data_IF_126791709368
#
_entry.id   IF_126791709368
#
_cell.length_a   1.000
_cell.length_b   1.000
_cell.length_c   1.000
_cell.angle_alpha   90.00
_cell.angle_beta   90.00
_cell.angle_gamma   90.00
#
_symmetry.space_group_name_H-M   'P 1'
#
loop_
_entity.id
_entity.type
_entity.pdbx_description
1 polymer ?
#
# COMPACT_ATOMS: atom_id res chain seq x y z
N UNK A 1 36.56 -63.76 -29.40
CA UNK A 1 37.03 -62.99 -28.46
C UNK A 1 36.23 -61.52 -28.96
N UNK A 2 35.93 -61.35 -30.26
CA UNK A 2 35.35 -60.02 -30.86
C UNK A 2 33.68 -60.12 -29.41
N UNK A 3 33.27 -61.01 -29.38
CA UNK A 3 31.98 -60.86 -29.12
C UNK A 3 31.61 -60.34 -27.52
N UNK A 4 32.60 -60.71 -26.78
CA UNK A 4 32.76 -60.25 -25.26
C UNK A 4 33.28 -58.63 -25.07
N UNK A 5 34.21 -58.35 -26.18
CA UNK A 5 34.84 -56.92 -26.04
C UNK A 5 33.69 -55.59 -26.02
N UNK A 6 32.49 -56.15 -27.19
CA UNK A 6 31.31 -55.86 -27.12
C UNK A 6 30.45 -55.06 -26.22
N UNK A 7 30.14 -56.03 -25.07
CA UNK A 7 29.53 -56.14 -23.82
C UNK A 7 30.03 -55.82 -22.71
N UNK A 8 31.27 -55.35 -22.73
CA UNK A 8 32.19 -54.81 -21.77
C UNK A 8 31.97 -53.17 -22.34
N UNK A 9 32.19 -52.84 -23.55
CA UNK A 9 31.96 -51.09 -23.93
C UNK A 9 30.08 -50.49 -23.63
N UNK A 10 29.36 -52.01 -23.83
CA UNK A 10 27.84 -51.51 -23.51
C UNK A 10 27.66 -50.94 -22.29
N UNK A 11 28.22 -51.75 -20.98
CA UNK A 11 28.05 -51.61 -19.78
C UNK A 11 28.85 -50.32 -19.56
N UNK A 12 30.31 -49.67 -20.00
CA UNK A 12 30.58 -48.74 -19.69
C UNK A 12 29.68 -47.45 -20.18
N UNK A 13 28.68 -47.38 -20.70
CA UNK A 13 27.89 -46.48 -21.61
C UNK A 13 26.82 -46.11 -20.68
N UNK A 14 26.20 -46.97 -19.83
CA UNK A 14 25.34 -47.23 -18.83
C UNK A 14 25.78 -46.64 -17.23
N UNK A 15 26.88 -46.69 -17.12
CA UNK A 15 27.47 -46.35 -15.99
C UNK A 15 27.72 -44.83 -15.84
N UNK A 16 26.83 -44.18 -15.20
CA UNK A 16 26.81 -42.95 -14.46
C UNK A 16 26.57 -41.06 -14.57
N UNK A 17 25.62 -41.45 -14.79
CA UNK A 17 25.14 -39.53 -14.15
C UNK A 17 25.07 -40.07 -12.85
N UNK A 18 26.35 -40.25 -11.90
CA UNK A 18 26.13 -39.58 -10.89
C UNK A 18 26.45 -38.03 -10.76
N UNK A 19 24.75 -37.61 -10.43
CA UNK A 19 25.15 -36.41 -10.05
C UNK A 19 25.79 -35.92 -8.68
N UNK A 20 27.52 -36.11 -8.47
CA UNK A 20 28.39 -35.39 -8.07
C UNK A 20 28.06 -34.06 -6.55
N UNK A 21 26.66 -34.45 -5.91
CA UNK A 21 25.85 -33.30 -5.17
C UNK A 21 26.58 -33.53 -4.00
N UNK A 22 28.08 -33.33 -4.01
CA UNK A 22 28.75 -34.02 -2.94
C UNK A 22 30.05 -32.72 -2.53
N UNK A 23 30.13 -31.73 -2.14
CA UNK A 23 30.88 -31.43 -1.26
C UNK A 23 31.50 -29.73 -1.88
N UNK A 24 31.07 -29.09 -2.63
CA UNK A 24 31.28 -27.25 -2.42
C UNK A 24 30.10 -27.34 -1.64
N UNK A 25 30.19 -26.67 -0.50
CA UNK A 25 29.30 -26.34 0.63
C UNK A 25 29.88 -24.60 0.21
N UNK A 26 28.63 -24.74 -0.84
CA UNK A 26 28.81 -23.25 -0.68
C UNK A 26 28.82 -22.20 0.59
N UNK A 27 28.95 -20.92 0.34
CA UNK A 27 29.18 -20.31 2.02
C UNK A 27 28.42 -20.13 2.19
N UNK A 28 27.02 -20.13 1.64
CA UNK A 28 25.79 -19.68 1.76
C UNK A 28 24.97 -20.63 1.87
N UNK A 29 25.01 -22.10 1.91
CA UNK A 29 23.85 -22.74 2.76
C UNK A 29 24.51 -23.13 3.84
N UNK A 30 25.47 -22.65 4.74
CA UNK A 30 26.03 -22.32 5.84
C UNK A 30 25.34 -21.16 6.41
N UNK A 31 25.43 -20.16 5.47
CA UNK A 31 24.86 -18.73 6.25
C UNK A 31 23.25 -18.65 6.15
N UNK A 32 22.20 -19.76 5.59
CA UNK A 32 21.31 -19.44 5.40
C UNK A 32 21.05 -20.97 6.71
N UNK A 33 21.62 -21.70 6.82
CA UNK A 33 21.88 -22.55 8.25
C UNK A 33 21.71 -21.62 9.82
N UNK A 34 23.05 -20.81 9.56
CA UNK A 34 23.36 -19.84 10.41
C UNK A 34 21.96 -18.81 10.87
N UNK A 35 21.45 -18.38 9.80
CA UNK A 35 20.13 -17.58 9.72
C UNK A 35 18.97 -18.53 10.29
N UNK A 36 18.91 -19.65 10.49
CA UNK A 36 17.57 -20.20 10.91
C UNK A 36 17.82 -20.26 12.13
N UNK A 37 19.34 -20.92 12.75
CA UNK A 37 19.96 -21.21 14.07
C UNK A 37 19.25 -20.31 14.79
N UNK A 38 19.85 -18.85 14.05
CA UNK A 38 19.79 -17.50 15.10
C UNK A 38 17.93 -17.31 15.27
N UNK A 39 17.18 -17.21 13.64
CA UNK A 39 15.71 -17.43 14.17
C UNK A 39 15.25 -18.37 15.21
N UNK A 40 15.94 -19.67 15.47
CA UNK A 40 15.62 -20.27 16.30
C UNK A 40 15.70 -20.05 17.69
N UNK A 41 16.70 -19.30 17.67
CA UNK A 41 17.56 -18.62 19.16
C UNK A 41 16.24 -17.45 19.39
N UNK A 42 15.79 -16.90 19.08
CA UNK A 42 14.93 -15.86 18.78
C UNK A 42 15.90 -14.22 18.63
N UNK A 43 17.13 -14.35 18.04
CA UNK A 43 17.86 -13.45 17.72
C UNK A 43 17.10 -12.70 16.58
N UNK A 44 16.28 -12.42 15.81
CA UNK A 44 15.59 -12.07 15.08
C UNK A 44 16.20 -10.86 14.16
N UNK A 45 17.42 -10.04 14.80
CA UNK A 45 18.22 -9.18 14.22
C UNK A 45 19.15 -9.65 13.68
N UNK A 46 19.55 -10.54 13.90
CA UNK A 46 20.89 -11.27 13.47
C UNK A 46 20.82 -11.89 12.51
N UNK A 47 19.48 -12.44 12.66
CA UNK A 47 18.81 -13.31 10.96
C UNK A 47 18.33 -12.72 10.14
N UNK A 48 17.83 -11.34 10.58
CA UNK A 48 17.73 -10.28 9.36
C UNK A 48 18.98 -9.93 8.51
N UNK A 49 19.77 -9.64 9.63
CA UNK A 49 21.08 -9.11 8.61
C UNK A 49 21.86 -9.72 7.69
N UNK A 50 22.04 -11.31 8.32
CA UNK A 50 22.24 -12.37 7.55
C UNK A 50 21.02 -12.84 6.37
N UNK A 51 20.02 -12.82 6.56
CA UNK A 51 18.72 -13.02 5.15
C UNK A 51 19.06 -11.84 4.32
N UNK A 52 19.23 -10.77 4.90
CA UNK A 52 19.21 -9.49 3.64
C UNK A 52 20.89 -9.81 2.76
N UNK A 53 21.85 -10.05 3.65
CA UNK A 53 23.28 -10.43 2.92
C UNK A 53 23.03 -11.19 1.82
N UNK A 54 22.27 -12.58 2.31
CA UNK A 54 21.60 -13.64 1.22
C UNK A 54 20.88 -12.67 0.01
N UNK A 55 20.15 -11.81 0.38
CA UNK A 55 18.87 -11.72 -1.03
C UNK A 55 19.53 -10.92 -1.62
N UNK A 56 20.45 -9.77 -0.85
CA UNK A 56 21.46 -8.76 -2.24
C UNK A 56 22.32 -9.79 -2.87
N UNK A 57 22.43 -10.37 -2.61
CA UNK A 57 23.70 -11.09 -3.03
C UNK A 57 23.75 -11.30 -4.80
N UNK A 58 24.99 -10.75 -5.55
CA UNK A 58 24.90 -10.71 -6.89
C UNK A 58 24.82 -12.09 -7.46
N UNK A 59 24.81 -13.47 -7.40
CA UNK A 59 24.41 -14.67 -8.03
C UNK A 59 22.97 -15.15 -6.83
N UNK A 60 21.99 -15.43 -8.07
CA UNK A 60 20.72 -16.05 -7.36
C UNK A 60 21.03 -17.70 -6.92
N UNK A 61 20.89 -17.94 -6.07
CA UNK A 61 21.10 -19.75 -5.89
C UNK A 61 19.75 -20.12 -5.22
N UNK A 62 18.90 -21.32 -6.27
CA UNK A 62 17.43 -22.17 -5.77
C UNK A 62 17.81 -22.94 -4.90
N UNK A 63 16.86 -22.82 -3.80
CA UNK A 63 16.64 -23.21 -2.41
C UNK A 63 17.52 -22.55 -1.24
N UNK A 64 18.39 -21.38 -1.37
CA UNK A 64 18.80 -20.45 -0.69
C UNK A 64 18.72 -19.53 -0.26
N UNK A 65 18.37 -18.62 -1.83
CA UNK A 65 18.45 -16.97 -1.69
C UNK A 65 16.88 -17.17 -1.96
N UNK A 66 15.91 -18.28 -2.81
CA UNK A 66 14.45 -18.09 -2.34
C UNK A 66 13.68 -18.19 -0.73
N UNK A 67 14.59 -19.14 -0.42
CA UNK A 67 14.34 -19.42 1.53
C UNK A 67 14.71 -17.76 1.76
N UNK A 68 15.46 -17.08 1.76
CA UNK A 68 16.31 -16.01 2.30
C UNK A 68 15.18 -14.99 2.03
N UNK A 69 14.30 -15.08 1.02
CA UNK A 69 13.71 -14.04 0.50
C UNK A 69 12.18 -14.16 1.28
N UNK A 70 12.07 -15.58 1.17
CA UNK A 70 10.15 -15.60 2.01
C UNK A 70 10.16 -15.52 3.36
N UNK A 71 11.39 -16.13 4.02
CA UNK A 71 11.84 -15.94 5.80
C UNK A 71 11.66 -14.19 6.00
N UNK A 72 12.63 -13.38 5.22
CA UNK A 72 12.91 -12.29 5.37
C UNK A 72 11.77 -11.27 5.00
N UNK A 73 11.04 -11.94 4.05
CA UNK A 73 9.50 -11.09 3.71
C UNK A 73 8.79 -11.59 5.17
N UNK A 74 8.47 -12.83 6.00
CA UNK A 74 7.63 -13.31 6.84
C UNK A 74 8.36 -12.00 7.88
N UNK A 75 9.29 -11.95 7.94
CA UNK A 75 9.79 -11.64 9.37
C UNK A 75 9.74 -9.81 9.39
N UNK A 76 9.52 -9.27 8.33
CA UNK A 76 8.96 -7.70 7.93
C UNK A 76 7.79 -7.97 8.58
N UNK A 77 7.25 -8.55 7.93
CA UNK A 77 5.60 -8.98 8.29
C UNK A 77 5.12 -9.03 9.60
N UNK A 78 5.92 -9.60 10.25
CA UNK A 78 5.25 -9.73 11.64
C UNK A 78 6.09 -8.21 12.64
N UNK A 79 6.99 -7.84 11.91
CA UNK A 79 7.40 -6.68 12.72
C UNK A 79 6.85 -5.30 11.90
N UNK A 80 5.41 -5.12 12.41
CA UNK A 80 4.57 -4.29 12.25
C UNK A 80 5.29 -2.74 12.49
N UNK A 81 6.12 -2.37 13.15
CA UNK A 81 7.21 -1.23 13.36
C UNK A 81 8.35 -0.86 12.73
N UNK A 82 8.79 -1.84 12.13
CA UNK A 82 9.86 -1.59 11.23
C UNK A 82 10.02 -0.47 9.73
N UNK A 83 11.06 0.28 9.97
CA UNK A 83 10.64 1.62 8.65
C UNK A 83 10.52 0.88 7.25
N UNK A 84 10.63 -0.23 7.17
CA UNK A 84 10.57 -1.32 5.77
C UNK A 84 9.16 -1.25 5.43
N UNK A 85 8.41 -0.55 4.36
CA UNK A 85 6.96 -0.41 3.50
C UNK A 85 6.54 -1.51 3.58
N UNK A 86 5.52 -2.19 3.44
CA UNK A 86 4.95 -3.08 2.95
C UNK A 86 4.84 -3.23 1.28
N UNK A 87 5.16 -2.02 0.73
CA UNK A 87 5.45 -2.02 -0.66
C UNK A 87 6.81 -2.65 -1.01
N UNK A 88 7.84 -2.75 0.13
CA UNK A 88 9.23 -3.45 0.14
C UNK A 88 9.15 -5.15 0.04
N UNK A 89 8.00 -5.57 0.72
CA UNK A 89 7.65 -7.00 1.34
C UNK A 89 7.48 -7.44 -0.51
N UNK A 90 6.05 -6.42 -0.33
CA UNK A 90 5.44 -7.00 -1.82
C UNK A 90 6.82 -7.27 -2.59
N UNK A 91 7.35 -6.11 -3.07
CA UNK A 91 8.32 -6.28 -3.86
C UNK A 91 9.16 -7.57 -4.21
N UNK A 92 9.88 -7.73 -3.09
CA UNK A 92 10.81 -9.12 -2.73
C UNK A 92 9.66 -10.36 -2.56
N UNK A 93 8.19 -10.43 -2.17
CA UNK A 93 7.85 -11.74 -2.91
C UNK A 93 7.48 -11.72 -4.31
N UNK A 94 7.22 -10.72 -4.81
CA UNK A 94 7.24 -10.55 -6.71
C UNK A 94 8.48 -11.07 -7.05
N UNK A 95 9.56 -10.30 -6.37
CA UNK A 95 10.75 -10.82 -6.97
C UNK A 95 11.17 -12.21 -6.89
N UNK A 96 10.61 -13.13 -5.66
CA UNK A 96 10.44 -14.55 -5.63
C UNK A 96 9.93 -15.18 -6.85
N UNK A 97 8.74 -15.13 -6.41
CA UNK A 97 7.85 -15.20 -8.03
C UNK A 97 8.34 -15.29 -9.11
N UNK A 98 8.86 -14.12 -9.65
CA UNK A 98 9.37 -13.94 -10.92
C UNK A 98 10.86 -15.31 -10.99
N UNK A 99 11.33 -14.92 -9.87
CA UNK A 99 13.00 -15.23 -10.04
C UNK A 99 12.85 -17.09 -9.82
N UNK A 100 12.10 -17.60 -9.05
CA UNK A 100 11.97 -18.63 -8.38
C UNK A 100 10.76 -19.37 -8.54
N UNK A 101 9.97 -19.12 -9.95
CA UNK A 101 8.52 -20.07 -10.03
C UNK A 101 8.32 -21.19 -9.32
N UNK A 102 9.50 -22.23 -9.46
CA UNK A 102 9.50 -23.54 -9.34
C UNK A 102 9.64 -24.03 -7.95
N UNK A 103 9.89 -22.89 -6.85
CA UNK A 103 10.35 -23.08 -5.86
C UNK A 103 8.74 -22.77 -4.88
N UNK A 104 9.45 -24.26 -4.15
CA UNK A 104 8.11 -24.38 -2.52
C UNK A 104 7.90 -22.82 -2.37
N UNK A 105 8.62 -21.58 -1.98
CA UNK A 105 8.65 -20.63 -1.36
C UNK A 105 7.99 -19.77 -1.79
N UNK A 106 8.00 -19.74 -3.67
CA UNK A 106 7.14 -19.31 -4.55
C UNK A 106 5.64 -19.66 -4.51
N UNK A 107 5.39 -20.34 -4.10
CA UNK A 107 3.72 -21.31 -4.07
C UNK A 107 3.04 -20.38 -2.96
N UNK A 108 4.02 -20.87 -1.71
CA UNK A 108 3.25 -20.01 -0.24
C UNK A 108 3.49 -18.68 -0.22
N UNK A 109 4.21 -17.88 -1.02
CA UNK A 109 4.15 -16.57 -1.30
C UNK A 109 2.77 -16.17 -1.89
N UNK A 110 2.53 -16.83 -2.92
CA UNK A 110 1.11 -16.43 -3.60
C UNK A 110 0.29 -15.68 -2.83
N UNK A 111 -0.94 -16.60 -1.69
CA UNK A 111 -1.74 -16.41 -1.37
C UNK A 111 -0.97 -14.79 0.05
N UNK A 112 0.43 -14.76 0.37
CA UNK A 112 1.03 -13.60 0.89
C UNK A 112 0.56 -12.58 0.51
N UNK A 113 1.31 -12.78 -0.97
CA UNK A 113 0.90 -11.18 -1.68
C UNK A 113 -0.26 -10.78 -2.27
N UNK A 114 -0.81 -11.48 -2.31
CA UNK A 114 -2.58 -11.66 -2.89
C UNK A 114 -2.87 -10.44 -1.53
N UNK A 115 -3.05 -10.81 0.06
CA UNK A 115 -3.09 -10.34 1.11
C UNK A 115 -2.92 -9.08 1.24
N UNK A 116 -1.09 -8.74 0.92
CA UNK A 116 -0.49 -7.79 1.49
C UNK A 116 -1.29 -6.53 0.12
N UNK A 117 -1.75 -6.92 -1.29
CA UNK A 117 -2.11 -6.14 -1.96
C UNK A 117 -3.61 -5.91 -1.67
N UNK A 118 -4.05 -6.57 -0.92
CA UNK A 118 -5.88 -5.77 -0.57
C UNK A 118 -5.48 -4.84 0.52
N UNK A 119 -4.40 -5.22 1.63
CA UNK A 119 -4.30 -4.69 2.76
C UNK A 119 -3.69 -2.94 2.11
N UNK A 120 -2.83 -2.84 1.30
CA UNK A 120 -2.62 -1.51 0.38
C UNK A 120 -3.74 -1.00 0.12
N UNK A 121 -4.22 -1.51 -1.14
CA UNK A 121 -5.67 -1.05 -1.66
C UNK A 121 -6.56 -0.40 -0.49
N UNK A 122 -6.86 -1.01 0.58
CA UNK A 122 -7.85 -0.54 1.51
C UNK A 122 -7.34 0.41 2.37
N UNK A 123 -5.94 0.40 2.26
CA UNK A 123 -5.37 1.48 3.13
C UNK A 123 -5.30 2.76 2.39
N UNK A 124 -5.15 3.24 0.99
CA UNK A 124 -5.27 3.83 -0.09
C UNK A 124 -6.70 4.32 0.13
N UNK A 125 -7.77 3.62 -0.06
CA UNK A 125 -9.07 3.78 -0.08
C UNK A 125 -9.45 4.49 1.46
N UNK A 126 -8.74 4.13 2.49
CA UNK A 126 -9.27 4.71 3.64
C UNK A 126 -8.57 6.30 3.54
N UNK A 127 -7.01 6.67 3.11
CA UNK A 127 -6.52 7.98 2.77
C UNK A 127 -7.19 8.66 1.71
N UNK A 128 -8.03 7.54 0.58
CA UNK A 128 -8.84 8.81 -0.81
C UNK A 128 -9.92 9.29 0.47
N UNK A 129 -10.55 7.99 1.47
CA UNK A 129 -12.01 8.96 1.66
C UNK A 129 -11.76 9.97 3.17
N UNK A 130 -10.88 9.75 3.79
CA UNK A 130 -10.43 10.41 4.76
C UNK A 130 -10.07 11.79 3.69
N UNK A 131 -9.40 11.99 2.87
CA UNK A 131 -9.07 13.39 2.02
C UNK A 131 -10.79 14.24 1.90
N UNK A 132 -11.58 13.34 0.83
CA UNK A 132 -12.80 13.96 0.75
C UNK A 132 -13.27 13.76 1.93
N UNK A 133 -13.59 13.22 2.95
CA UNK A 133 -14.28 14.01 4.12
C UNK A 133 -13.62 14.83 4.39
N UNK A 134 -12.78 15.26 4.94
CA UNK A 134 -12.14 16.55 5.07
C UNK A 134 -12.24 17.87 4.14
N UNK A 135 -12.14 17.44 2.78
CA UNK A 135 -12.84 18.39 1.96
C UNK A 135 -13.83 18.76 1.92
N UNK A 136 -15.09 17.78 2.20
CA UNK A 136 -16.38 18.43 2.20
C UNK A 136 -16.57 18.79 4.04
N UNK A 137 -15.65 18.41 4.71
CA UNK A 137 -16.05 19.53 5.96
C UNK A 137 -16.02 21.06 5.74
N UNK A 138 -15.17 21.42 5.13
CA UNK A 138 -14.51 22.59 4.84
C UNK A 138 -15.40 23.36 3.56
N UNK A 139 -15.99 22.91 2.65
CA UNK A 139 -17.19 22.88 1.68
C UNK A 139 -18.44 23.08 2.72
N UNK A 140 -18.82 22.39 3.74
CA UNK A 140 -20.11 22.65 4.47
C UNK A 140 -19.76 24.00 5.27
N UNK A 141 -18.67 23.73 6.08
CA UNK A 141 -18.21 24.98 6.73
C UNK A 141 -18.83 26.49 6.08
N UNK A 142 -17.95 26.43 5.01
CA UNK A 142 -18.23 27.77 3.54
C UNK A 142 -19.57 27.91 3.82
N UNK A 143 -20.40 27.12 2.76
CA UNK A 143 -21.78 26.94 3.07
C UNK A 143 -22.85 26.95 3.78
N UNK A 144 -22.24 27.05 5.41
CA UNK A 144 -22.63 27.15 6.29
C UNK A 144 -22.85 28.59 6.62
N UNK A 145 -21.42 29.35 6.54
CA UNK A 145 -21.46 30.82 6.61
C UNK A 145 -21.92 31.67 5.44
N UNK A 146 -21.53 30.96 4.22
CA UNK A 146 -22.79 31.79 3.27
C UNK A 146 -23.94 31.85 3.53
N UNK A 147 -24.80 30.87 3.86
CA UNK A 147 -25.92 30.87 4.74
C UNK A 147 -26.44 31.79 5.52
N UNK A 148 -25.78 31.97 6.48
CA UNK A 148 -25.64 32.46 7.76
C UNK A 148 -25.58 34.32 7.09
N UNK A 149 -24.69 34.83 6.44
CA UNK A 149 -24.84 35.80 5.43
C UNK A 149 -26.00 36.13 4.39
N UNK A 150 -26.53 35.25 3.90
CA UNK A 150 -27.76 35.68 3.25
C UNK A 150 -28.97 35.65 3.85
N UNK A 151 -28.73 35.07 5.31
CA UNK A 151 -30.27 35.11 6.03
C UNK A 151 -30.23 36.85 7.02
N UNK A 152 -28.65 37.47 7.33
CA UNK A 152 -28.62 38.75 7.51
C UNK A 152 -28.82 39.69 6.65
N UNK A 153 -28.87 39.62 5.20
CA UNK A 153 -28.67 40.40 4.33
C UNK A 153 -30.46 40.42 4.09
N UNK A 154 -30.85 39.65 3.71
CA UNK A 154 -32.59 39.26 3.62
C UNK A 154 -33.22 40.00 4.79
N UNK A 155 -32.81 39.78 6.21
CA UNK A 155 -33.23 40.25 7.53
C UNK A 155 -33.25 42.05 7.02
N UNK A 156 -31.86 42.28 6.83
CA UNK A 156 -31.47 43.70 6.27
C UNK A 156 -32.21 44.78 4.91
N UNK A 157 -32.75 44.12 3.96
CA UNK A 157 -33.74 43.90 2.54
C UNK A 157 -34.84 44.43 3.63
N UNK A 158 -35.68 43.21 4.11
CA UNK A 158 -36.56 42.96 5.12
C UNK A 158 -36.96 44.75 5.84
N UNK A 159 -36.42 44.86 6.12
CA UNK A 159 -36.11 46.48 7.49
C UNK A 159 -36.38 47.20 6.06
N UNK A 160 -35.44 47.33 5.30
CA UNK A 160 -35.16 48.52 4.02
C UNK A 160 -36.71 48.32 3.05
N UNK A 161 -37.42 47.52 2.86
CA UNK A 161 -38.83 47.78 2.18
C UNK A 161 -39.49 48.29 3.02
N UNK A 162 -40.12 47.39 4.34
CA UNK A 162 -40.62 48.05 5.60
C UNK A 162 -40.31 50.02 5.58
N UNK A 163 -39.33 50.15 5.46
CA UNK A 163 -38.75 51.51 5.73
C UNK A 163 -39.51 52.14 4.84
N UNK A 164 -39.24 51.84 3.41
CA UNK A 164 -39.69 52.59 2.47
C UNK A 164 -40.98 52.20 2.01
N UNK A 165 -41.62 51.56 2.18
CA UNK A 165 -42.87 51.40 2.10
C UNK A 165 -43.56 52.94 3.41
N UNK A 166 -43.14 52.48 4.21
CA UNK A 166 -43.26 53.80 5.26
C UNK A 166 -43.52 55.25 4.46
N UNK A 167 -42.31 55.51 4.11
CA UNK A 167 -42.45 56.67 3.75
C UNK A 167 -43.22 57.06 2.17
N UNK A 168 -43.14 55.54 1.54
CA UNK A 168 -43.94 56.17 0.71
C UNK A 168 -45.67 56.32 1.20
N UNK A 169 -45.53 55.68 1.93
CA UNK A 169 -47.46 56.21 2.78
C UNK A 169 -47.43 57.42 2.78
N UNK A 170 -46.44 58.03 3.78
CA UNK A 170 -45.87 59.40 4.11
C UNK A 170 -46.42 60.37 3.01
N UNK A 171 -45.38 59.94 1.99
CA UNK A 171 -45.60 61.20 0.72
C UNK A 171 -47.24 60.79 0.02
N UNK A 172 -47.48 59.71 0.15
CA UNK A 172 -48.89 59.68 -0.76
C UNK A 172 -49.67 60.86 0.53
N UNK A 173 -49.75 60.85 1.60
CA UNK A 173 -50.67 61.45 2.69
C UNK A 173 -50.57 62.98 2.66
N UNK A 174 -49.18 63.53 2.04
CA UNK A 174 -48.28 64.65 2.10
C UNK A 174 -49.18 65.02 0.48
N UNK A 175 -49.13 64.51 -0.87
CA UNK A 175 -49.61 64.64 -1.74
C UNK A 175 -51.17 64.78 -1.65
N UNK A 176 -52.07 64.42 -1.17
CA UNK A 176 -53.18 64.27 -0.59
C UNK A 176 -53.67 65.90 0.05
N UNK A 177 -52.41 66.10 0.66
CA UNK A 177 -52.97 67.51 1.65
C UNK A 177 -52.27 68.65 0.69
N UNK A 178 -51.58 68.58 -0.10
CA UNK A 178 -51.00 69.87 -0.71
C UNK A 178 -52.72 69.55 -2.13
N UNK A 179 -53.00 68.72 -2.85
CA UNK A 179 -54.15 68.80 -3.80
C UNK A 179 -55.38 69.43 -2.54
N UNK A 180 -55.55 68.94 -1.67
CA UNK A 180 -56.46 69.64 -1.39
C UNK A 180 -56.37 71.42 -0.61
N UNK A 181 -55.35 71.79 -0.20
CA UNK A 181 -54.94 73.12 -0.56
C UNK A 181 -54.19 73.51 -1.55
N UNK A 182 -54.46 73.05 -2.75
CA UNK A 182 -54.30 73.99 -4.40
C UNK A 182 -55.63 73.95 -4.71
N UNK A 183 -56.85 73.28 -4.19
CA UNK A 183 -57.96 73.70 -4.40
C UNK A 183 -59.06 74.25 -3.52
N UNK A 184 -58.36 74.92 -2.57
CA UNK A 184 -59.03 76.67 -1.77
C UNK A 184 -58.28 77.40 -2.50
#
# INVERSE_FOLDING_TARGET
MKRISLCIAALLLLGGCTFIKDKLGYPREDKLAEAINQLEKGNETAAKNLLVDISNSRYSVEGVTDDALFRLSLLQLRRHNEAETMQSIQKRLTKLQTNFPDSQWSRLSWPLTEYITQMESSRNELKNLKQKYNSLLKENKELSLANQQMQSANQTLTKENKEINLRIEKLKSLDIELEKKNRR
#
